data_IF_071022753057
#
_entry.id   IF_071022753057
#
_cell.length_a   1.000
_cell.length_b   1.000
_cell.length_c   1.000
_cell.angle_alpha   90.00
_cell.angle_beta   90.00
_cell.angle_gamma   90.00
#
_symmetry.space_group_name_H-M   'P 1'
#
loop_
_entity.id
_entity.type
_entity.pdbx_description
1 polymer ?
#
# COMPACT_ATOMS: atom_id res chain seq x y z
N UNK A 1 -0.75 17.93 16.39
CA UNK A 1 -1.10 17.84 16.20
C UNK A 1 -1.20 17.21 15.17
N UNK A 2 -1.60 16.93 15.86
CA UNK A 2 -2.22 16.34 14.70
C UNK A 2 -2.13 15.81 14.38
N UNK A 3 -2.05 16.13 14.18
CA UNK A 3 -2.56 15.66 13.70
C UNK A 3 -3.02 14.74 13.01
N UNK A 4 -2.90 14.53 13.58
CA UNK A 4 -3.77 13.77 13.47
C UNK A 4 -4.93 13.99 12.72
N UNK A 5 -4.35 13.55 12.51
CA UNK A 5 -4.64 13.32 11.27
C UNK A 5 -6.16 13.21 11.31
N UNK A 6 -6.86 14.57 11.55
CA UNK A 6 -8.49 14.11 10.99
C UNK A 6 -8.62 13.42 10.12
N UNK A 7 -8.64 12.49 10.02
CA UNK A 7 -8.94 11.29 9.04
C UNK A 7 -10.04 12.01 7.93
N UNK A 8 -10.06 12.67 6.88
CA UNK A 8 -11.16 13.20 5.90
C UNK A 8 -12.56 12.30 6.37
N UNK A 9 -13.73 12.65 5.32
CA UNK A 9 -14.37 12.36 5.30
C UNK A 9 -14.31 10.83 4.25
N UNK A 10 -15.19 10.10 4.36
CA UNK A 10 -15.27 8.73 3.83
C UNK A 10 -16.16 8.84 2.43
N UNK A 11 -15.40 8.58 1.28
CA UNK A 11 -16.23 8.11 0.31
C UNK A 11 -16.12 6.60 -0.04
N UNK A 12 -17.58 6.57 -0.90
CA UNK A 12 -17.64 5.02 -1.46
C UNK A 12 -17.41 4.97 -2.96
N UNK A 13 -16.52 3.85 -3.36
CA UNK A 13 -16.65 3.70 -4.87
C UNK A 13 -16.79 1.74 -5.10
N UNK A 14 -17.53 1.84 -5.93
CA UNK A 14 -17.98 1.00 -6.32
C UNK A 14 -17.90 0.98 -7.56
N UNK A 15 -17.20 -0.84 -7.88
CA UNK A 15 -17.18 -0.71 -9.55
C UNK A 15 -18.30 -0.68 -10.08
N UNK A 16 -19.20 -1.27 -10.20
CA UNK A 16 -20.57 -1.29 -10.49
C UNK A 16 -21.30 -0.06 -10.82
N UNK A 17 -21.05 1.12 -10.00
CA UNK A 17 -21.69 1.94 -9.92
C UNK A 17 -21.21 3.60 -9.72
N UNK A 18 -19.44 3.66 -9.77
CA UNK A 18 -19.09 5.48 -9.95
C UNK A 18 -17.01 5.03 -10.55
N UNK A 19 -17.19 3.64 -10.44
CA UNK A 19 -15.95 3.75 -10.98
C UNK A 19 -16.20 3.34 -12.83
N UNK A 20 -15.19 4.92 -13.40
CA UNK A 20 -15.51 4.21 -14.91
C UNK A 20 -14.56 3.57 -15.10
N UNK A 21 -13.20 3.51 -14.75
CA UNK A 21 -11.70 3.25 -15.60
C UNK A 21 -11.10 2.37 -14.46
N UNK A 22 -10.46 1.51 -14.12
CA UNK A 22 -9.72 1.01 -13.44
C UNK A 22 -8.41 0.40 -13.66
N UNK A 23 -7.17 1.48 -13.02
CA UNK A 23 -6.22 0.57 -13.10
C UNK A 23 -5.83 -0.05 -11.90
N UNK A 24 -6.37 -0.33 -11.18
CA UNK A 24 -6.62 -0.63 -9.99
C UNK A 24 -6.03 -2.23 -10.03
N UNK A 25 -4.67 -2.78 -9.21
CA UNK A 25 -4.16 -4.03 -9.32
C UNK A 25 -4.89 -4.69 -7.63
N UNK A 26 -4.80 -5.84 -7.75
CA UNK A 26 -5.31 -6.55 -6.05
C UNK A 26 -4.12 -7.30 -5.91
N UNK A 27 -3.41 -7.10 -5.04
CA UNK A 27 -2.69 -7.88 -4.60
C UNK A 27 -3.03 -8.86 -2.96
N UNK A 28 -2.71 -10.09 -3.32
CA UNK A 28 -2.86 -10.53 -1.94
C UNK A 28 -1.81 -11.85 -1.42
N UNK A 29 -1.16 -10.89 -0.03
CA UNK A 29 0.29 -11.39 0.53
C UNK A 29 -0.08 -12.67 0.78
N UNK A 30 -1.51 -13.80 0.74
CA UNK A 30 -1.52 -14.60 1.44
C UNK A 30 -0.41 -15.95 0.29
N UNK A 31 -0.69 -15.23 -1.36
CA UNK A 31 0.07 -16.29 -2.02
C UNK A 31 1.33 -16.23 -2.79
N UNK A 32 2.12 -15.41 -1.87
CA UNK A 32 3.34 -15.29 -1.41
C UNK A 32 3.73 -14.75 -0.12
N UNK A 33 4.99 -15.69 -0.22
CA UNK A 33 6.07 -15.80 1.09
C UNK A 33 6.99 -15.27 0.81
N UNK A 34 7.91 -14.40 0.96
CA UNK A 34 9.12 -13.96 1.19
C UNK A 34 10.10 -14.20 2.08
N UNK A 35 11.29 -14.31 2.12
CA UNK A 35 12.21 -14.70 3.17
C UNK A 35 13.63 -13.47 2.82
N UNK A 36 13.73 -12.43 3.98
CA UNK A 36 14.78 -11.55 3.45
C UNK A 36 16.14 -11.49 3.92
N UNK A 37 16.48 -11.27 3.16
CA UNK A 37 17.99 -11.37 3.59
C UNK A 37 18.73 -9.93 4.22
N UNK A 38 19.67 -9.58 4.98
CA UNK A 38 20.27 -8.25 5.69
C UNK A 38 21.09 -8.36 5.84
N UNK A 39 22.10 -7.51 4.95
CA UNK A 39 23.58 -7.67 5.20
C UNK A 39 23.76 -6.38 5.74
N UNK A 40 24.77 -6.24 7.03
CA UNK A 40 24.98 -5.16 8.02
C UNK A 40 26.72 -4.88 7.65
N UNK A 41 27.61 -3.91 7.89
CA UNK A 41 28.90 -4.00 7.97
C UNK A 41 29.02 -3.12 9.43
N UNK A 42 30.33 -3.69 10.29
CA UNK A 42 30.51 -2.79 11.41
C UNK A 42 31.51 -2.47 11.11
N UNK A 43 32.22 -1.31 12.01
CA UNK A 43 33.59 -0.49 12.03
C UNK A 43 34.84 -0.68 11.23
N UNK A 44 34.68 -2.21 11.20
CA UNK A 44 36.38 -3.24 10.80
C UNK A 44 35.75 -3.24 9.88
N UNK A 45 34.50 -3.46 8.86
CA UNK A 45 34.24 -3.93 7.31
C UNK A 45 34.02 -5.42 7.62
N UNK A 46 33.32 -6.27 8.84
CA UNK A 46 32.95 -7.27 9.17
C UNK A 46 31.37 -7.11 8.43
N UNK A 47 31.09 -7.99 7.84
CA UNK A 47 29.69 -8.31 7.15
C UNK A 47 28.95 -9.08 8.01
N UNK A 48 27.71 -8.91 8.61
CA UNK A 48 26.44 -9.43 9.88
C UNK A 48 25.91 -9.47 8.56
N UNK A 49 24.98 -10.69 8.65
CA UNK A 49 24.09 -11.65 7.94
C UNK A 49 23.06 -12.00 8.66
N UNK A 50 21.80 -11.34 8.40
CA UNK A 50 20.82 -12.15 9.14
C UNK A 50 19.42 -12.24 8.11
N UNK A 51 18.60 -13.09 8.20
CA UNK A 51 17.59 -13.97 7.80
C UNK A 51 15.95 -13.36 8.90
N UNK A 52 15.42 -13.43 8.18
CA UNK A 52 13.77 -13.27 8.77
C UNK A 52 12.64 -13.23 7.94
N UNK A 53 11.78 -13.85 7.67
CA UNK A 53 10.78 -14.60 6.95
C UNK A 53 10.44 -16.20 7.21
N UNK A 54 9.77 -16.67 5.81
CA UNK A 54 9.31 -17.62 5.55
C UNK A 54 10.63 -18.53 4.96
N UNK A 55 11.10 -19.62 5.37
CA UNK A 55 12.37 -20.25 5.11
C UNK A 55 11.69 -21.14 3.52
N UNK A 56 12.85 -21.18 2.39
CA UNK A 56 11.80 -20.99 1.18
C UNK A 56 11.11 -20.48 0.60
N UNK A 57 10.73 -18.94 1.20
CA UNK A 57 9.84 -17.77 0.51
C UNK A 57 10.65 -17.17 -0.61
N UNK A 58 10.51 -16.38 -1.51
CA UNK A 58 11.31 -15.73 -2.58
C UNK A 58 12.02 -14.27 -1.74
N UNK A 59 13.52 -14.60 -1.97
CA UNK A 59 14.28 -14.48 -1.49
C UNK A 59 14.87 -12.70 -1.92
N UNK A 60 14.98 -11.70 -1.21
CA UNK A 60 15.24 -10.45 -1.61
C UNK A 60 16.54 -10.01 -0.55
N UNK A 61 17.29 -9.54 -1.00
CA UNK A 61 18.57 -9.08 0.29
C UNK A 61 18.59 -7.33 0.18
N UNK A 62 18.37 -6.78 1.42
CA UNK A 62 19.05 -5.58 1.56
C UNK A 62 20.40 -5.67 1.79
N UNK A 63 21.39 -4.27 1.46
CA UNK A 63 22.51 -3.93 2.05
C UNK A 63 22.26 -2.70 2.87
N UNK A 64 22.69 -2.65 4.05
CA UNK A 64 23.09 -1.75 5.02
C UNK A 64 24.69 -1.74 5.75
N UNK A 65 25.43 -0.72 4.34
CA UNK A 65 26.56 -0.60 4.67
C UNK A 65 26.73 0.47 6.01
N UNK A 66 27.59 -0.02 7.16
CA UNK A 66 27.59 0.75 8.32
C UNK A 66 26.89 0.28 9.26
N UNK A 67 26.02 -0.41 9.06
CA UNK A 67 24.94 -0.88 10.19
C UNK A 67 25.31 -2.27 10.87
N UNK A 68 25.62 -2.33 11.97
CA UNK A 68 26.33 -3.44 12.72
C UNK A 68 25.34 -3.93 13.98
N UNK A 69 24.66 -3.34 13.84
CA UNK A 69 23.62 -3.69 15.18
C UNK A 69 22.81 -4.55 14.60
N UNK A 70 22.36 -5.66 15.08
CA UNK A 70 21.48 -6.96 14.64
C UNK A 70 20.05 -6.44 15.13
N UNK A 71 19.41 -5.34 15.78
CA UNK A 71 18.45 -5.24 16.49
C UNK A 71 17.71 -4.59 14.54
N UNK A 72 18.82 -3.78 14.55
CA UNK A 72 18.48 -2.55 13.53
C UNK A 72 17.95 -3.35 12.67
N UNK A 73 18.78 -4.10 12.11
CA UNK A 73 18.83 -5.31 11.08
C UNK A 73 17.49 -6.09 10.91
N UNK A 74 17.39 -6.29 12.02
CA UNK A 74 16.04 -7.39 12.25
C UNK A 74 14.98 -6.14 12.06
N UNK A 75 14.98 -5.24 12.24
CA UNK A 75 14.07 -4.07 12.56
C UNK A 75 13.29 -4.00 10.63
N UNK A 76 14.76 -3.80 9.86
CA UNK A 76 14.41 -3.35 8.64
C UNK A 76 14.10 -4.05 7.96
N UNK A 77 14.53 -5.28 8.23
CA UNK A 77 13.73 -6.75 7.69
C UNK A 77 12.76 -6.33 7.92
N UNK A 78 12.25 -7.04 8.87
CA UNK A 78 10.54 -6.43 9.21
C UNK A 78 9.45 -5.88 8.69
N UNK A 79 10.16 -4.45 8.18
CA UNK A 79 9.83 -3.26 8.15
C UNK A 79 9.78 -3.63 5.98
N UNK A 80 10.66 -4.45 5.77
CA UNK A 80 10.41 -4.36 4.56
C UNK A 80 9.31 -5.93 4.05
N UNK A 81 9.63 -6.52 5.25
CA UNK A 81 8.60 -7.71 5.05
C UNK A 81 7.11 -7.17 4.91
N UNK A 82 6.87 -6.42 6.13
CA UNK A 82 5.67 -5.98 5.96
C UNK A 82 4.92 -5.26 4.85
N UNK A 83 5.89 -4.52 3.95
CA UNK A 83 5.67 -3.97 2.94
C UNK A 83 5.15 -4.61 1.84
N UNK A 84 6.10 -5.66 1.65
CA UNK A 84 5.99 -6.53 0.50
C UNK A 84 4.67 -8.21 1.12
N UNK A 85 4.15 -7.87 2.01
CA UNK A 85 2.87 -8.41 2.60
C UNK A 85 2.01 -8.14 2.21
N UNK A 86 1.63 -6.88 1.54
CA UNK A 86 0.63 -6.10 1.42
C UNK A 86 -0.11 -6.65 1.01
N UNK A 87 -1.63 -6.72 1.24
CA UNK A 87 -2.81 -7.24 0.55
C UNK A 87 -4.14 -6.14 0.78
N UNK A 88 -4.08 -5.80 -0.88
CA UNK A 88 -5.55 -4.61 -0.58
C UNK A 88 -5.27 -4.04 -2.52
N UNK A 89 -5.59 -3.48 -3.11
CA UNK A 89 -5.73 -2.81 -4.34
C UNK A 89 -4.64 -1.55 -4.82
N UNK A 90 -4.17 -1.54 -4.77
CA UNK A 90 -3.19 -0.27 -5.72
C UNK A 90 -3.34 -0.27 -6.79
N UNK A 91 -2.57 1.18 -7.08
CA UNK A 91 -2.76 2.33 -8.51
C UNK A 91 -3.90 3.35 -8.24
N UNK A 92 -4.66 3.46 -9.16
CA UNK A 92 -6.05 4.83 -9.42
C UNK A 92 -6.87 3.69 -10.31
N UNK A 93 -7.90 5.16 -10.05
CA UNK A 93 -9.15 4.51 -10.62
C UNK A 93 -9.73 6.33 -11.50
N UNK A 94 -10.47 5.89 -12.29
CA UNK A 94 -11.35 7.33 -12.92
C UNK A 94 -12.85 7.03 -12.67
N UNK A 95 -13.30 8.16 -12.07
CA UNK A 95 -14.69 8.35 -11.61
C UNK A 95 -14.84 9.76 -12.31
N UNK A 96 -16.40 10.05 -11.74
CA UNK A 96 -17.05 11.10 -12.12
C UNK A 96 -16.58 12.06 -11.30
N UNK A 97 -17.24 13.69 -11.63
CA UNK A 97 -16.92 14.53 -10.70
C UNK A 97 -17.34 14.12 -9.28
N UNK A 98 -18.74 13.43 -9.73
CA UNK A 98 -19.48 12.87 -8.19
C UNK A 98 -19.37 11.57 -7.69
N UNK A 99 -18.84 11.44 -6.78
CA UNK A 99 -18.73 11.62 -5.43
C UNK A 99 -17.31 12.76 -5.30
N UNK A 100 -17.53 13.77 -5.06
CA UNK A 100 -16.15 14.53 -4.45
C UNK A 100 -15.45 13.79 -3.50
N UNK A 101 -13.95 13.88 -3.70
CA UNK A 101 -13.03 13.29 -2.67
C UNK A 101 -11.40 14.24 -2.41
N UNK A 102 -10.63 14.63 -1.63
CA UNK A 102 -10.00 14.70 -1.60
C UNK A 102 -8.60 14.14 -1.00
N UNK A 103 -7.79 14.51 -1.37
CA UNK A 103 -6.16 14.03 -0.42
C UNK A 103 -6.85 13.43 0.76
N UNK A 104 -6.15 12.90 1.50
CA UNK A 104 -6.29 12.73 2.75
C UNK A 104 -7.71 11.96 3.38
N UNK A 105 -8.54 12.12 2.28
CA UNK A 105 -9.71 10.97 2.91
C UNK A 105 -9.60 9.76 2.82
N UNK A 106 -10.92 9.14 3.14
CA UNK A 106 -10.48 7.67 2.87
C UNK A 106 -11.24 7.24 1.48
N UNK A 107 -10.84 6.18 0.48
CA UNK A 107 -11.89 5.90 -0.44
C UNK A 107 -12.03 4.54 0.12
N UNK A 108 -13.53 3.98 -0.23
CA UNK A 108 -14.09 2.37 0.58
C UNK A 108 -14.24 2.14 -0.98
N UNK A 109 -13.63 1.23 -1.51
CA UNK A 109 -13.60 0.21 -2.30
C UNK A 109 -14.30 -0.93 -2.71
N UNK A 110 -15.48 -0.90 -3.05
CA UNK A 110 -16.37 -1.95 -3.39
C UNK A 110 -16.12 -2.94 -4.49
N UNK A 111 -16.83 -3.83 -4.54
CA UNK A 111 -16.85 -5.27 -5.14
C UNK A 111 -17.63 -6.33 -4.95
N UNK A 112 -18.64 -5.67 -5.50
CA UNK A 112 -19.48 -6.98 -5.03
C UNK A 112 -19.80 -8.68 -6.06
N UNK A 113 -18.45 -8.46 -6.76
CA UNK A 113 -18.29 -9.92 -7.97
C UNK A 113 -17.53 -10.53 -6.65
N UNK A 114 -16.60 -10.18 -5.89
CA UNK A 114 -15.35 -10.21 -4.92
C UNK A 114 -15.20 -9.49 -3.45
N UNK A 115 -16.44 -9.76 -2.29
CA UNK A 115 -16.28 -9.39 -1.18
C UNK A 115 -15.16 -8.93 -0.89
N UNK A 116 -14.26 -10.28 -0.89
CA UNK A 116 -13.49 -10.11 0.30
C UNK A 116 -11.99 -8.70 -0.34
N UNK A 117 -12.18 -8.27 -1.28
CA UNK A 117 -11.21 -7.42 -2.00
C UNK A 117 -11.92 -5.69 -1.36
N UNK A 118 -12.74 -6.10 -1.05
CA UNK A 118 -13.50 -4.99 -0.24
C UNK A 118 -12.70 -4.07 0.90
N UNK A 119 -12.46 -2.72 0.97
CA UNK A 119 -11.72 -2.27 1.71
C UNK A 119 -11.51 -0.50 1.25
N UNK A 120 -10.78 0.00 2.75
CA UNK A 120 -10.57 1.26 2.76
C UNK A 120 -9.47 1.38 2.44
N UNK A 121 -8.98 2.65 1.64
CA UNK A 121 -7.84 3.67 1.22
C UNK A 121 -7.36 4.88 1.66
N UNK A 122 -6.32 4.92 2.09
CA UNK A 122 -6.01 6.80 1.78
C UNK A 122 -6.11 7.05 0.64
N UNK A 123 -6.99 8.11 0.23
CA UNK A 123 -6.34 8.90 -1.25
C UNK A 123 -5.17 9.66 -0.99
N UNK A 124 -4.55 9.17 -1.89
CA UNK A 124 -3.06 9.73 -1.94
C UNK A 124 -3.21 11.33 -2.76
N UNK A 125 -3.93 11.49 -3.97
CA UNK A 125 -3.82 12.18 -5.01
C UNK A 125 -5.28 12.10 -5.42
N UNK A 126 -5.67 13.71 -6.04
CA UNK A 126 -6.87 14.16 -6.78
C UNK A 126 -6.24 14.63 -8.44
N UNK A 127 -6.69 13.47 -8.93
CA UNK A 127 -6.33 14.92 -10.36
C UNK A 127 -7.84 14.96 -11.58
N UNK A 128 -8.50 16.05 -11.48
CA UNK A 128 -9.61 16.46 -12.16
C UNK A 128 -8.98 17.19 -13.69
N UNK A 129 -9.76 16.38 -14.93
CA UNK A 129 -9.72 16.57 -16.33
C UNK A 129 -10.84 16.98 -16.59
N UNK A 130 -11.11 18.03 -17.34
CA UNK A 130 -11.80 18.61 -18.24
C UNK A 130 -11.46 18.04 -19.83
N UNK A 131 -12.66 17.68 -20.47
CA UNK A 131 -12.30 17.85 -21.97
C UNK A 131 -13.80 17.73 -22.17
N UNK A 132 -13.82 17.84 -24.37
CA UNK A 132 -14.98 18.57 -24.45
C UNK A 132 -16.27 17.46 -24.45
N UNK A 133 -16.04 15.77 -23.73
CA UNK A 133 -16.64 14.98 -23.29
C UNK A 133 -17.18 14.78 -22.07
N UNK A 134 -16.48 16.32 -21.52
CA UNK A 134 -16.90 15.97 -19.69
C UNK A 134 -15.85 16.18 -19.12
N UNK A 135 -15.93 15.91 -17.76
CA UNK A 135 -15.34 16.01 -16.55
C UNK A 135 -14.69 14.77 -15.86
N UNK A 136 -13.67 14.02 -15.48
CA UNK A 136 -13.55 13.06 -14.94
C UNK A 136 -12.49 13.16 -13.93
N UNK A 137 -12.44 12.31 -12.98
CA UNK A 137 -11.63 12.75 -11.62
C UNK A 137 -10.73 11.02 -11.73
N UNK A 138 -9.44 11.39 -11.63
CA UNK A 138 -8.27 10.46 -10.94
C UNK A 138 -7.99 10.16 -9.62
N UNK A 139 -8.49 8.91 -8.96
CA UNK A 139 -8.14 9.19 -7.65
C UNK A 139 -7.33 7.81 -7.84
N UNK A 140 -5.53 8.43 -6.65
CA UNK A 140 -5.38 7.49 -6.52
C UNK A 140 -4.83 7.47 -5.34
N UNK A 141 -4.98 6.04 -5.06
CA UNK A 141 -5.04 5.53 -3.39
C UNK A 141 -3.35 4.88 -3.07
N UNK A 142 -3.59 5.06 -1.66
CA UNK A 142 -2.76 4.42 -0.70
C UNK A 142 -2.72 3.56 -0.07
N UNK A 143 -2.63 2.84 1.12
CA UNK A 143 -2.66 1.89 1.64
C UNK A 143 -3.91 1.55 2.41
N UNK A 144 -3.98 0.56 2.35
CA UNK A 144 -5.62 -0.37 3.08
C UNK A 144 -5.35 0.23 4.47
N UNK A 145 -6.58 0.47 4.64
CA UNK A 145 -6.42 0.86 6.24
C UNK A 145 -6.78 -0.55 7.32
N UNK A 146 -6.41 -0.88 8.11
CA UNK A 146 -6.41 -2.53 8.76
C UNK A 146 -7.83 -2.10 9.80
N UNK A 147 -8.76 -2.48 9.80
CA UNK A 147 -9.25 -2.30 10.81
C UNK A 147 -9.09 -3.30 12.02
N UNK A 148 -8.78 -2.57 12.65
CA UNK A 148 -8.38 -3.01 13.97
C UNK A 148 -9.98 -3.07 14.60
N UNK A 149 -10.49 -4.30 13.92
CA UNK A 149 -11.76 -4.20 15.07
C UNK A 149 -11.45 -4.97 16.56
#
# INVERSE_FOLDING_TARGET
HPQYAQIGEKVIYDFAVNIEKSDLKYRDASKRKFLAVVEGTDAKGKTIRIERGTTGGDKFTLKLPGVSDRKSLEQRADEELKVRAYTGYEGSFTGWLEPYVEPTWLAEIRDTEYEYKNGSYYVLGVETTFCDKGASRVVTIGKRIENNG
#
